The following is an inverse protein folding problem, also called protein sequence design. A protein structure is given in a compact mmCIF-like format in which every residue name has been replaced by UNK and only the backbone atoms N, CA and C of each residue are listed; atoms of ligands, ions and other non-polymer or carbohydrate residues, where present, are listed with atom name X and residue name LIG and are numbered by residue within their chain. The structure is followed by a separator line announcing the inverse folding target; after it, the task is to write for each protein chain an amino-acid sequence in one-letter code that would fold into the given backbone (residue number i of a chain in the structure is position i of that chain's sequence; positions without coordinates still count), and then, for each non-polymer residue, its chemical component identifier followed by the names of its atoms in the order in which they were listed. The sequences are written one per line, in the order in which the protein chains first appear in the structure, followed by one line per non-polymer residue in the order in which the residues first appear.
data_IF_746671979659
#
_entry.id   IF_746671979659
#
_cell.length_a   1.000
_cell.length_b   1.000
_cell.length_c   1.000
_cell.angle_alpha   90.00
_cell.angle_beta   90.00
_cell.angle_gamma   90.00
#
_symmetry.space_group_name_H-M   'P 1'
#
loop_
_entity.id
_entity.type
_entity.pdbx_description
1 polymer ?
#
# COMPACT_ATOMS: atom_id res chain seq x y z
N UNK A 1 45.88 44.47 -60.03
CA UNK A 1 46.63 43.94 -58.55
C UNK A 1 45.59 43.83 -57.98
N UNK A 2 46.00 42.60 -56.92
CA UNK A 2 44.46 42.76 -55.52
C UNK A 2 43.58 42.40 -56.09
N UNK A 3 42.76 41.04 -55.36
CA UNK A 3 41.75 39.88 -55.48
C UNK A 3 40.79 40.46 -54.24
N UNK A 4 39.62 40.23 -54.71
CA UNK A 4 38.62 39.79 -53.59
C UNK A 4 37.29 39.55 -54.29
N UNK A 5 36.71 38.21 -54.72
CA UNK A 5 36.01 37.56 -53.95
C UNK A 5 34.55 38.47 -53.85
N UNK A 6 33.33 37.54 -53.76
CA UNK A 6 32.89 36.58 -54.52
C UNK A 6 31.42 36.79 -54.95
N UNK A 7 30.94 35.68 -55.84
CA UNK A 7 29.54 35.11 -56.10
C UNK A 7 28.63 35.31 -55.22
N UNK A 8 26.97 34.94 -55.95
CA UNK A 8 26.57 35.21 -57.05
C UNK A 8 25.15 35.07 -56.94
N UNK A 9 24.25 35.53 -58.04
CA UNK A 9 23.24 35.39 -58.26
C UNK A 9 22.04 34.43 -58.38
N UNK A 10 20.84 34.89 -58.38
CA UNK A 10 19.73 34.00 -58.64
C UNK A 10 18.31 34.93 -58.63
N UNK A 11 17.56 34.82 -59.80
CA UNK A 11 16.67 35.68 -59.81
C UNK A 11 15.59 35.42 -59.20
N UNK A 12 14.78 36.29 -58.42
CA UNK A 12 13.00 36.07 -58.31
C UNK A 12 12.16 37.52 -58.85
N UNK A 13 11.50 36.69 -59.60
CA UNK A 13 10.27 37.51 -60.48
C UNK A 13 8.72 37.14 -59.30
N UNK A 14 8.22 38.39 -59.18
CA UNK A 14 6.93 38.40 -58.20
C UNK A 14 5.99 39.76 -58.79
N UNK A 15 4.37 39.37 -58.05
CA UNK A 15 3.85 40.63 -58.65
C UNK A 15 2.68 39.98 -59.81
N UNK A 16 1.65 40.45 -59.88
CA UNK A 16 0.42 40.46 -59.13
C UNK A 16 -1.06 39.62 -59.65
N UNK A 17 -1.94 39.74 -58.71
CA UNK A 17 -3.37 39.68 -58.61
C UNK A 17 -4.07 40.57 -59.93
N UNK A 18 -5.42 39.82 -60.66
CA UNK A 18 -6.41 40.20 -60.57
C UNK A 18 -7.61 39.01 -60.30
N UNK A 19 -8.59 39.39 -59.73
CA UNK A 19 -9.69 38.40 -59.99
C UNK A 19 -10.76 38.41 -60.79
N UNK A 20 -11.96 37.82 -61.09
CA UNK A 20 -12.91 36.93 -60.32
C UNK A 20 -13.89 36.41 -61.14
N UNK A 21 -15.17 35.81 -60.19
CA UNK A 21 -15.92 35.02 -60.92
C UNK A 21 -15.57 32.97 -61.20
N UNK A 22 -16.25 32.26 -60.50
CA UNK A 22 -17.21 32.02 -59.52
C UNK A 22 -18.70 31.35 -59.91
N UNK A 23 -18.51 29.90 -59.83
CA UNK A 23 -19.39 28.72 -59.60
C UNK A 23 -19.25 27.48 -59.09
N UNK A 24 -19.50 27.59 -57.81
CA UNK A 24 -18.81 25.76 -57.64
C UNK A 24 -20.31 25.37 -56.58
N UNK A 25 -20.82 24.22 -56.32
CA UNK A 25 -22.25 23.80 -55.87
C UNK A 25 -21.86 23.73 -54.68
N UNK A 26 -23.22 23.53 -54.10
CA UNK A 26 -23.39 23.45 -52.64
C UNK A 26 -23.40 22.41 -51.92
N UNK A 27 -22.27 21.50 -51.72
CA UNK A 27 -22.18 20.13 -51.14
C UNK A 27 -22.48 20.03 -49.59
N UNK A 28 -21.79 21.50 -49.64
CA UNK A 28 -21.31 21.53 -47.85
C UNK A 28 -22.35 22.07 -46.65
N UNK A 29 -23.32 21.91 -47.39
CA UNK A 29 -24.74 22.13 -46.48
C UNK A 29 -25.42 21.07 -46.06
N UNK A 30 -25.26 19.74 -46.83
CA UNK A 30 -26.28 18.49 -46.89
C UNK A 30 -25.62 17.35 -45.34
N UNK A 31 -24.29 17.70 -44.97
CA UNK A 31 -23.14 16.88 -44.31
C UNK A 31 -23.22 17.33 -43.04
N UNK A 32 -23.43 18.71 -42.56
CA UNK A 32 -23.67 19.31 -41.39
C UNK A 32 -24.90 18.80 -41.50
N UNK A 33 -26.45 18.84 -41.65
CA UNK A 33 -27.42 18.68 -41.89
C UNK A 33 -27.82 17.57 -41.55
N UNK A 34 -27.17 16.76 -42.11
CA UNK A 34 -27.09 14.68 -42.00
C UNK A 34 -26.59 14.30 -40.32
N UNK A 35 -25.53 14.78 -40.34
CA UNK A 35 -24.68 15.05 -38.95
C UNK A 35 -25.27 15.58 -37.55
N UNK A 36 -26.09 16.35 -37.71
CA UNK A 36 -27.22 16.59 -37.12
C UNK A 36 -28.83 15.73 -36.86
N UNK A 37 -29.34 15.71 -37.95
CA UNK A 37 -30.30 14.49 -38.00
C UNK A 37 -30.57 13.46 -36.82
N UNK A 38 -28.77 12.97 -37.52
CA UNK A 38 -28.81 11.59 -37.03
C UNK A 38 -28.40 11.64 -35.66
N UNK A 39 -27.50 12.53 -35.06
CA UNK A 39 -27.36 13.37 -34.02
C UNK A 39 -28.72 13.02 -32.97
N UNK A 40 -29.54 13.96 -33.11
CA UNK A 40 -30.96 14.37 -33.31
C UNK A 40 -32.11 12.34 -32.54
N UNK A 41 -32.25 12.03 -33.75
CA UNK A 41 -32.27 10.49 -33.64
C UNK A 41 -31.99 10.04 -32.51
N UNK A 42 -30.57 9.87 -32.46
CA UNK A 42 -29.90 9.14 -31.37
C UNK A 42 -30.23 9.28 -30.44
N UNK A 43 -30.35 10.53 -29.65
CA UNK A 43 -30.82 11.39 -28.70
C UNK A 43 -31.98 11.14 -28.35
N UNK A 44 -33.10 10.76 -29.45
CA UNK A 44 -34.46 10.63 -29.24
C UNK A 44 -34.67 9.34 -28.75
N UNK A 45 -33.90 8.30 -29.23
CA UNK A 45 -33.80 7.39 -28.86
C UNK A 45 -33.74 6.82 -27.63
N UNK A 46 -32.64 7.38 -27.12
CA UNK A 46 -31.89 7.47 -25.71
C UNK A 46 -30.85 6.84 -25.80
N UNK A 47 -29.95 6.32 -26.92
CA UNK A 47 -29.43 4.80 -27.60
C UNK A 47 -27.87 4.63 -26.80
N UNK A 48 -27.57 4.09 -26.06
CA UNK A 48 -26.04 4.01 -25.79
C UNK A 48 -25.44 3.02 -27.08
N UNK A 49 -23.89 3.75 -27.67
CA UNK A 49 -23.16 3.18 -28.73
C UNK A 49 -22.95 1.66 -28.97
N UNK A 50 -23.20 1.09 -30.08
CA UNK A 50 -22.93 0.14 -30.68
C UNK A 50 -23.18 -0.18 -32.00
N UNK A 51 -22.04 0.11 -32.75
CA UNK A 51 -21.68 0.00 -34.32
C UNK A 51 -22.50 1.23 -35.37
N UNK A 52 -21.78 1.44 -36.43
CA UNK A 52 -22.46 2.56 -37.13
C UNK A 52 -24.11 1.66 -37.72
N UNK A 53 -25.03 2.91 -37.11
CA UNK A 53 -26.58 2.60 -37.41
C UNK A 53 -27.49 0.85 -37.18
N UNK A 54 -26.88 0.49 -36.03
CA UNK A 54 -27.28 -0.71 -35.51
C UNK A 54 -27.57 -0.01 -33.74
N UNK A 55 -29.11 -0.30 -33.85
CA UNK A 55 -29.99 0.27 -32.38
C UNK A 55 -30.14 -0.98 -31.47
N UNK A 56 -29.96 -0.79 -29.87
CA UNK A 56 -30.70 -2.02 -28.94
C UNK A 56 -31.60 -0.54 -28.28
N UNK A 57 -32.71 -1.17 -28.51
CA UNK A 57 -34.02 -0.32 -27.83
C UNK A 57 -34.72 -1.38 -26.98
N UNK A 58 -35.62 -0.79 -25.93
CA UNK A 58 -36.32 -1.47 -25.16
C UNK A 58 -38.17 -1.52 -25.32
N UNK A 59 -38.73 -3.10 -25.57
CA UNK A 59 -39.89 -2.13 -26.13
C UNK A 59 -40.73 -1.63 -25.34
N UNK A 60 -41.52 -0.52 -26.21
CA UNK A 60 -42.69 0.11 -25.38
C UNK A 60 -43.51 0.58 -26.01
N UNK A 61 -44.48 0.29 -25.93
CA UNK A 61 -46.27 0.36 -26.66
C UNK A 61 -46.32 1.75 -26.57
N UNK A 62 -46.05 3.09 -26.20
CA UNK A 62 -47.02 4.26 -26.06
C UNK A 62 -45.18 5.15 -26.79
N UNK A 63 -44.71 4.40 -27.37
CA UNK A 63 -43.70 5.60 -28.12
C UNK A 63 -44.04 5.02 -29.90
N UNK A 64 -43.76 6.46 -31.08
CA UNK A 64 -43.46 6.26 -31.79
C UNK A 64 -42.10 5.89 -32.27
N UNK A 65 -41.52 4.68 -32.35
CA UNK A 65 -39.57 5.07 -33.15
C UNK A 65 -39.63 5.74 -34.27
N UNK A 66 -38.82 5.84 -34.76
CA UNK A 66 -38.25 6.63 -36.03
C UNK A 66 -37.17 5.87 -36.63
N UNK A 67 -37.61 5.14 -37.58
CA UNK A 67 -37.25 4.61 -38.82
C UNK A 67 -36.64 4.93 -39.97
N UNK A 68 -34.81 5.41 -40.69
CA UNK A 68 -34.80 5.91 -42.10
C UNK A 68 -33.95 4.54 -42.56
N UNK A 69 -34.76 4.41 -44.03
CA UNK A 69 -34.32 3.39 -44.83
C UNK A 69 -33.50 3.76 -46.16
N UNK A 70 -32.51 3.24 -46.57
CA UNK A 70 -31.83 3.59 -47.87
C UNK A 70 -32.46 2.35 -49.05
N UNK A 71 -32.35 2.86 -50.22
CA UNK A 71 -32.33 2.79 -51.60
C UNK A 71 -31.33 1.52 -51.70
N UNK A 72 -31.73 0.53 -52.02
CA UNK A 72 -30.67 -0.55 -52.19
C UNK A 72 -30.01 -1.75 -50.80
N UNK A 73 -30.85 -0.67 -49.55
CA UNK A 73 -30.56 -1.30 -48.57
C UNK A 73 -31.55 -2.07 -47.52
N UNK A 74 -31.72 -3.04 -46.57
CA UNK A 74 -32.12 -3.39 -45.95
C UNK A 74 -32.30 -3.09 -44.76
N UNK A 75 -33.26 -2.71 -43.57
CA UNK A 75 -33.75 -2.42 -42.57
C UNK A 75 -34.24 -3.08 -41.94
N UNK A 76 -33.48 -3.85 -40.92
CA UNK A 76 -34.13 -4.76 -39.84
C UNK A 76 -35.21 -4.57 -38.33
N UNK A 77 -36.08 -4.45 -38.14
CA UNK A 77 -36.65 -4.71 -36.66
C UNK A 77 -36.70 -6.13 -36.28
N UNK A 78 -35.39 -6.49 -35.23
CA UNK A 78 -35.58 -7.60 -34.44
C UNK A 78 -36.52 -7.35 -33.30
N UNK A 79 -37.76 -8.25 -33.25
CA UNK A 79 -38.19 -8.25 -31.95
C UNK A 79 -37.91 -9.73 -30.87
N UNK A 80 -37.66 -8.98 -29.50
CA UNK A 80 -38.00 -10.33 -28.68
C UNK A 80 -38.96 -11.27 -28.99
N UNK A 81 -40.00 -10.90 -28.84
CA UNK A 81 -41.02 -11.75 -29.26
C UNK A 81 -41.81 -11.38 -30.75
N UNK A 82 -42.73 -12.77 -31.32
CA UNK A 82 -43.16 -12.78 -32.64
C UNK A 82 -44.31 -11.93 -32.79
N UNK A 83 -43.82 -11.12 -34.18
CA UNK A 83 -44.85 -10.66 -35.03
C UNK A 83 -45.99 -10.76 -35.07
N UNK A 84 -47.57 -10.65 -34.84
CA UNK A 84 -48.50 -11.36 -34.93
C UNK A 84 -49.15 -10.75 -36.28
N UNK A 85 -49.14 -9.20 -36.35
CA UNK A 85 -49.60 -8.53 -37.34
C UNK A 85 -48.67 -7.40 -37.74
N UNK A 86 -48.20 -7.09 -39.10
CA UNK A 86 -47.63 -5.83 -39.19
C UNK A 86 -48.62 -5.17 -40.44
N UNK A 87 -49.00 -3.83 -40.24
CA UNK A 87 -49.41 -3.05 -41.24
C UNK A 87 -48.39 -1.99 -41.71
N UNK A 88 -48.46 -1.79 -42.79
CA UNK A 88 -47.82 -0.84 -43.18
C UNK A 88 -48.86 0.40 -44.08
N UNK A 89 -48.94 1.85 -44.15
CA UNK A 89 -49.20 2.57 -45.36
C UNK A 89 -49.47 2.05 -46.76
N UNK A 90 -48.37 2.85 -46.86
CA UNK A 90 -47.90 2.73 -48.63
C UNK A 90 -47.45 1.66 -48.32
N UNK A 91 -47.71 0.42 -49.44
CA UNK A 91 -46.98 -0.94 -49.74
C UNK A 91 -46.15 -0.33 -51.34
N UNK A 92 -46.53 0.45 -51.98
CA UNK A 92 -46.20 0.51 -53.39
C UNK A 92 -44.33 1.58 -53.34
N UNK A 93 -44.47 2.43 -51.66
CA UNK A 93 -43.30 2.66 -51.80
C UNK A 93 -42.42 2.07 -51.10
N UNK A 94 -42.66 0.96 -49.94
CA UNK A 94 -41.97 0.62 -49.40
C UNK A 94 -42.59 -1.12 -49.24
N UNK A 95 -41.77 -2.42 -49.60
CA UNK A 95 -41.67 -3.62 -49.61
C UNK A 95 -41.18 -3.72 -47.74
N UNK A 96 -42.19 -4.84 -47.31
CA UNK A 96 -41.81 -5.43 -45.61
C UNK A 96 -42.19 -6.74 -46.11
N UNK A 97 -41.37 -7.05 -45.66
CA UNK A 97 -41.57 -8.82 -45.15
C UNK A 97 -41.11 -8.96 -43.29
N UNK A 98 -41.82 -10.30 -43.20
CA UNK A 98 -42.03 -10.84 -41.96
C UNK A 98 -41.55 -12.46 -41.37
N UNK A 99 -40.66 -12.88 -40.65
CA UNK A 99 -40.09 -13.39 -40.63
C UNK A 99 -39.86 -14.09 -38.78
N UNK A 100 -40.79 -14.50 -38.70
CA UNK A 100 -41.18 -14.42 -36.82
C UNK A 100 -40.50 -12.99 -36.06
N UNK A 101 -40.02 -13.10 -35.88
CA UNK A 101 -39.55 -11.91 -34.80
C UNK A 101 -38.50 -10.86 -35.70
N UNK A 102 -38.41 -11.03 -37.05
CA UNK A 102 -37.43 -10.26 -37.55
C UNK A 102 -38.83 -10.07 -38.85
N UNK A 103 -38.76 -8.42 -38.70
CA UNK A 103 -39.69 -7.58 -39.80
C UNK A 103 -38.52 -6.51 -40.63
N UNK A 104 -38.22 -7.21 -41.80
CA UNK A 104 -37.20 -6.90 -42.75
C UNK A 104 -38.14 -5.45 -44.06
N UNK A 105 -37.58 -4.23 -43.68
CA UNK A 105 -38.12 -2.93 -44.40
C UNK A 105 -36.94 -2.99 -45.60
N UNK A 106 -37.54 -2.25 -46.62
CA UNK A 106 -36.53 -1.60 -48.05
C UNK A 106 -37.76 -0.73 -48.84
N UNK A 107 -37.03 0.60 -48.89
CA UNK A 107 -38.28 1.24 -50.15
C UNK A 107 -37.74 0.37 -51.53
N UNK A 108 -39.00 0.59 -51.99
CA UNK A 108 -38.98 0.79 -53.72
C UNK A 108 -39.10 1.49 -54.45
N UNK A 109 -39.20 2.91 -53.95
CA UNK A 109 -39.54 4.16 -54.40
C UNK A 109 -37.74 4.87 -54.23
N UNK A 110 -37.34 5.66 -55.85
CA UNK A 110 -36.38 6.84 -56.23
C UNK A 110 -36.79 8.45 -55.05
N UNK A 111 -38.04 8.31 -54.69
CA UNK A 111 -38.71 9.73 -53.55
C UNK A 111 -37.57 9.95 -52.47
N UNK A 112 -36.92 10.79 -52.18
CA UNK A 112 -36.10 11.10 -51.38
C UNK A 112 -36.64 11.10 -50.43
N UNK A 113 -38.42 12.07 -50.15
CA UNK A 113 -38.70 12.23 -49.25
C UNK A 113 -39.47 11.34 -49.09
N UNK A 114 -40.03 10.30 -49.30
CA UNK A 114 -40.99 9.45 -49.03
C UNK A 114 -40.81 8.62 -47.60
N UNK A 115 -41.95 9.02 -47.09
CA UNK A 115 -42.52 8.39 -45.75
C UNK A 115 -43.50 7.65 -45.79
N UNK A 116 -43.75 6.43 -45.18
CA UNK A 116 -44.86 5.35 -44.51
C UNK A 116 -44.73 5.32 -42.87
N UNK A 117 -46.25 4.87 -42.52
CA UNK A 117 -45.96 4.51 -41.12
C UNK A 117 -46.84 3.17 -41.25
N UNK A 118 -45.36 2.32 -40.03
CA UNK A 118 -45.57 1.10 -39.71
C UNK A 118 -46.05 0.56 -38.26
N UNK A 119 -46.98 -0.75 -38.40
CA UNK A 119 -47.57 -0.73 -36.92
C UNK A 119 -47.07 -2.02 -36.93
N UNK A 120 -46.51 -2.57 -35.73
CA UNK A 120 -46.48 -4.16 -35.23
C UNK A 120 -47.42 -4.29 -34.00
N UNK A 121 -48.14 -5.58 -34.35
CA UNK A 121 -48.89 -6.00 -33.44
C UNK A 121 -47.72 -6.86 -32.58
N UNK A 122 -47.97 -6.97 -31.53
CA UNK A 122 -47.08 -8.35 -31.32
C UNK A 122 -47.80 -8.94 -29.91
N UNK A 123 -47.53 -10.18 -28.78
CA UNK A 123 -48.11 -11.03 -28.03
C UNK A 123 -48.09 -9.68 -26.53
N UNK A 124 -46.98 -9.07 -26.15
CA UNK A 124 -47.18 -7.88 -25.29
C UNK A 124 -47.49 -6.47 -25.64
N UNK A 125 -47.77 -6.01 -26.48
CA UNK A 125 -48.69 -4.69 -27.00
C UNK A 125 -48.40 -4.81 -28.54
N UNK A 126 -48.47 -3.65 -28.80
CA UNK A 126 -48.92 -2.55 -30.33
C UNK A 126 -46.95 -1.43 -29.90
N UNK A 127 -46.45 -1.86 -31.05
CA UNK A 127 -45.15 -0.93 -31.77
C UNK A 127 -45.92 0.17 -33.04
N UNK A 128 -45.34 1.40 -32.73
CA UNK A 128 -45.64 2.57 -33.86
C UNK A 128 -44.46 3.23 -34.54
N UNK A 129 -44.22 2.82 -35.64
CA UNK A 129 -42.49 3.21 -36.52
C UNK A 129 -43.51 4.58 -37.53
N UNK A 130 -42.47 5.66 -37.42
CA UNK A 130 -42.40 6.29 -38.86
C UNK A 130 -41.41 6.00 -39.46
N UNK A 131 -41.57 5.23 -40.80
CA UNK A 131 -40.55 4.68 -41.67
C UNK A 131 -40.18 6.46 -43.12
N UNK A 132 -38.81 6.53 -43.05
CA UNK A 132 -38.53 7.23 -43.89
C UNK A 132 -37.40 7.15 -44.58
N UNK A 133 -37.65 7.41 -46.16
CA UNK A 133 -36.30 7.47 -46.73
C UNK A 133 -35.36 8.14 -47.14
N UNK A 134 -33.73 7.87 -47.18
CA UNK A 134 -32.85 8.75 -46.70
C UNK A 134 -31.59 8.08 -47.26
N UNK A 135 -30.22 8.92 -47.22
CA UNK A 135 -29.30 8.43 -47.45
C UNK A 135 -28.35 7.17 -47.02
N UNK A 136 -28.00 6.46 -48.03
CA UNK A 136 -27.39 4.87 -47.26
C UNK A 136 -26.45 5.32 -45.84
N UNK A 137 -25.66 6.59 -45.78
CA UNK A 137 -24.89 6.74 -44.51
C UNK A 137 -25.72 6.90 -43.22
N UNK A 138 -26.86 7.03 -43.59
CA UNK A 138 -27.91 7.73 -42.33
C UNK A 138 -28.89 6.59 -42.44
N UNK A 139 -28.88 5.49 -42.93
CA UNK A 139 -29.66 4.12 -42.94
C UNK A 139 -29.57 3.42 -41.55
N UNK A 140 -30.50 3.74 -40.84
CA UNK A 140 -30.85 2.57 -40.12
C UNK A 140 -30.87 0.92 -40.25
N UNK A 141 -29.52 0.25 -40.18
CA UNK A 141 -29.70 -1.10 -40.22
C UNK A 141 -30.25 -2.63 -39.95
N UNK A 142 -30.15 -2.16 -38.33
CA UNK A 142 -30.61 -3.30 -37.02
C UNK A 142 -31.43 -2.41 -36.05
N UNK A 143 -32.41 -2.67 -35.54
CA UNK A 143 -33.36 -2.03 -34.63
C UNK A 143 -33.20 -3.44 -33.52
N UNK A 144 -32.25 -3.85 -32.68
CA UNK A 144 -32.70 -4.93 -31.63
C UNK A 144 -33.45 -4.36 -30.38
N UNK A 145 -34.83 -5.00 -30.52
CA UNK A 145 -35.29 -4.68 -29.68
C UNK A 145 -35.71 -5.96 -28.10
N UNK A 146 -35.84 -5.11 -26.93
CA UNK A 146 -35.71 -6.30 -25.62
C UNK A 146 -36.36 -5.86 -24.55
N UNK A 147 -37.10 -6.83 -24.02
CA UNK A 147 -37.84 -6.64 -22.83
C UNK A 147 -37.52 -5.53 -21.88
N UNK A 148 -38.55 -5.61 -21.21
CA UNK A 148 -37.88 -4.34 -20.08
C UNK A 148 -37.60 -5.02 -18.88
N UNK A 149 -37.35 -6.48 -18.84
CA UNK A 149 -37.10 -6.79 -17.48
C UNK A 149 -35.68 -7.49 -17.44
N UNK A 150 -35.50 -7.83 -18.91
CA UNK A 150 -33.74 -8.27 -19.20
C UNK A 150 -33.27 -7.01 -18.65
N UNK A 151 -33.27 -5.84 -19.17
CA UNK A 151 -32.85 -4.74 -18.82
C UNK A 151 -32.76 -4.21 -17.12
N UNK A 152 -33.90 -4.67 -16.73
CA UNK A 152 -33.46 -4.53 -15.30
C UNK A 152 -32.91 -5.40 -14.64
N UNK A 153 -33.00 -6.73 -15.00
CA UNK A 153 -31.81 -7.61 -14.57
C UNK A 153 -30.17 -7.49 -14.57
N UNK A 154 -29.95 -6.51 -15.67
CA UNK A 154 -28.71 -6.93 -15.92
C UNK A 154 -28.37 -5.52 -14.98
N UNK A 155 -28.89 -4.47 -14.78
CA UNK A 155 -28.75 -3.04 -14.17
C UNK A 155 -28.79 -3.51 -12.69
N UNK A 156 -29.34 -4.62 -12.18
CA UNK A 156 -29.35 -5.32 -10.68
C UNK A 156 -28.05 -5.78 -10.78
N UNK A 157 -27.51 -6.99 -11.34
CA UNK A 157 -26.16 -7.19 -11.26
C UNK A 157 -24.85 -6.15 -11.61
N UNK A 158 -25.14 -5.37 -12.50
CA UNK A 158 -23.79 -4.76 -12.28
C UNK A 158 -23.44 -3.46 -10.76
N UNK A 159 -25.17 -3.12 -10.45
CA UNK A 159 -25.73 -2.57 -9.16
C UNK A 159 -24.75 -3.14 -7.59
N UNK A 160 -25.19 -4.32 -7.78
CA UNK A 160 -24.43 -5.86 -6.82
C UNK A 160 -22.96 -5.90 -6.76
N UNK A 161 -22.72 -5.68 -8.02
CA UNK A 161 -21.09 -6.27 -8.22
C UNK A 161 -20.10 -4.71 -7.49
N UNK A 162 -20.89 -3.94 -7.78
CA UNK A 162 -20.61 -2.45 -7.42
C UNK A 162 -20.16 -2.33 -5.60
N UNK A 163 -21.37 -2.31 -5.19
CA UNK A 163 -21.47 -2.60 -3.79
C UNK A 163 -20.65 -3.87 -3.13
N UNK A 164 -20.19 -4.91 -3.50
CA UNK A 164 -19.38 -5.87 -3.32
C UNK A 164 -17.85 -5.51 -3.46
N UNK A 165 -17.23 -4.92 -4.60
CA UNK A 165 -16.19 -3.67 -4.64
C UNK A 165 -16.09 -3.07 -3.66
N UNK A 166 -17.12 -1.85 -4.06
CA UNK A 166 -17.06 -0.64 -2.16
C UNK A 166 -16.80 -1.24 -1.07
N UNK A 167 -17.83 -2.40 -0.42
CA UNK A 167 -17.72 -3.23 0.43
C UNK A 167 -16.71 -3.86 0.73
N UNK A 168 -15.38 -4.59 0.25
CA UNK A 168 -14.42 -5.14 0.43
C UNK A 168 -13.15 -3.52 0.30
N UNK A 169 -13.06 -2.91 -0.52
CA UNK A 169 -12.05 -1.77 -0.57
C UNK A 169 -12.54 -1.22 0.83
N UNK A 170 -14.20 -0.96 1.02
CA UNK A 170 -14.38 -0.66 3.06
C UNK A 170 -13.85 -1.04 4.16
N UNK A 171 -13.93 -2.31 3.93
CA UNK A 171 -13.45 -3.57 4.85
C UNK A 171 -11.72 -3.57 4.82
N UNK A 172 -10.88 -3.61 3.77
CA UNK A 172 -9.71 -3.71 3.75
C UNK A 172 -9.08 -2.30 4.43
N UNK A 173 -9.95 -1.00 3.96
CA UNK A 173 -9.26 0.72 4.55
C UNK A 173 -9.29 0.20 5.63
N UNK A 174 -10.27 -0.17 6.93
CA UNK A 174 -10.81 -0.35 7.94
C UNK A 174 -9.48 -1.22 8.61
N UNK A 175 -9.49 -2.58 8.29
CA UNK A 175 -8.47 -3.26 8.82
C UNK A 175 -6.82 -2.36 8.52
N UNK A 176 -6.24 -2.10 7.35
CA UNK A 176 -5.09 -0.97 7.43
C UNK A 176 -5.14 0.22 8.44
N UNK A 177 -6.33 0.27 8.69
CA UNK A 177 -6.02 1.24 9.80
C UNK A 177 -6.33 1.04 11.39
N UNK A 178 -6.65 -0.07 11.58
CA UNK A 178 -7.00 -1.06 12.78
C UNK A 178 -5.35 -1.35 13.17
N UNK A 179 -4.36 -2.34 11.87
CA UNK A 179 -3.48 -2.53 11.90
C UNK A 179 -2.21 -1.92 12.43
N UNK A 180 -2.58 -0.40 11.63
CA UNK A 180 -1.57 0.87 12.01
C UNK A 180 -1.49 1.08 13.30
N UNK A 181 -2.93 1.60 13.81
CA UNK A 181 -3.05 1.74 15.44
C UNK A 181 -2.82 0.78 16.28
N UNK A 182 -2.63 -0.37 16.16
CA UNK A 182 -2.04 -1.33 16.84
C UNK A 182 -0.65 -1.28 16.95
N UNK A 183 0.03 -1.21 16.03
CA UNK A 183 1.68 -1.03 15.31
C UNK A 183 1.89 0.57 16.25
N UNK A 184 0.95 1.46 16.35
CA UNK A 184 1.55 2.67 17.21
C UNK A 184 1.17 2.58 18.45
N UNK A 185 0.24 1.97 19.01
CA UNK A 185 0.23 1.20 20.27
C UNK A 185 1.52 0.57 20.97
N UNK A 186 1.91 -0.83 19.98
CA UNK A 186 2.91 -1.22 20.42
C UNK A 186 3.79 -0.17 20.52
N UNK A 187 4.16 0.34 19.56
CA UNK A 187 5.36 1.61 19.99
C UNK A 187 5.42 2.59 21.06
N UNK A 188 4.56 2.96 20.88
CA UNK A 188 4.14 3.72 22.36
C UNK A 188 4.04 3.37 23.85
N UNK A 189 3.64 2.20 23.72
CA UNK A 189 3.89 1.13 24.94
C UNK A 189 5.37 0.51 24.96
N UNK A 190 6.11 0.69 24.39
CA UNK A 190 7.87 0.44 24.18
C UNK A 190 8.42 1.33 24.42
N UNK A 191 8.35 2.92 24.35
CA UNK A 191 8.76 3.99 24.41
C UNK A 191 8.48 4.47 26.30
N UNK A 192 6.86 3.98 26.25
CA UNK A 192 6.61 4.43 27.52
C UNK A 192 7.72 3.29 28.88
N UNK A 193 7.88 1.51 28.56
CA UNK A 193 8.71 1.20 29.06
C UNK A 193 10.15 1.64 29.24
N UNK A 194 10.55 1.94 28.14
CA UNK A 194 12.02 2.59 27.92
C UNK A 194 12.29 3.91 28.92
N UNK A 195 11.14 4.64 28.69
CA UNK A 195 11.36 6.08 30.16
C UNK A 195 11.26 5.74 31.05
N UNK A 196 10.53 4.83 31.32
CA UNK A 196 10.10 4.25 32.83
C UNK A 196 11.43 2.98 33.40
N UNK A 197 12.18 2.41 32.53
CA UNK A 197 13.38 1.88 32.31
C UNK A 197 14.35 3.14 33.08
N UNK A 198 14.74 3.94 32.22
CA UNK A 198 15.60 5.20 32.09
C UNK A 198 15.53 6.10 33.33
N UNK A 199 14.48 6.09 33.54
CA UNK A 199 14.01 7.06 35.19
C UNK A 199 14.15 6.15 36.51
N UNK A 200 13.79 4.84 36.42
CA UNK A 200 14.49 3.73 37.47
C UNK A 200 16.33 4.16 37.62
N UNK A 201 16.73 4.25 36.30
CA UNK A 201 18.28 4.13 36.38
C UNK A 201 19.00 5.10 37.16
N UNK A 202 18.81 4.35 38.75
CA UNK A 202 20.33 5.00 39.75
C UNK A 202 21.85 4.83 39.31
N UNK A 203 22.74 5.36 38.72
CA UNK A 203 23.94 5.10 38.54
C UNK A 203 25.23 5.71 39.03
N UNK A 204 26.35 5.29 39.50
CA UNK A 204 27.28 5.52 40.13
C UNK A 204 28.65 4.79 39.91
N UNK A 205 29.49 5.81 39.26
CA UNK A 205 30.76 5.44 39.32
C UNK A 205 32.01 5.01 40.01
N UNK A 206 32.03 4.01 40.11
CA UNK A 206 33.26 3.47 41.08
C UNK A 206 35.03 3.91 40.62
N UNK A 207 35.74 4.66 41.54
CA UNK A 207 36.91 4.29 41.52
C UNK A 207 37.83 4.16 42.10
N UNK A 208 37.39 2.28 42.53
CA UNK A 208 38.34 1.17 43.42
C UNK A 208 39.00 0.54 42.17
N UNK A 209 40.03 0.61 42.83
CA UNK A 209 41.02 -0.33 42.24
C UNK A 209 41.60 -1.28 42.83
N UNK A 210 42.37 -2.93 43.13
CA UNK A 210 43.26 -3.70 43.29
C UNK A 210 43.95 -4.74 42.66
N UNK A 211 44.70 -4.58 43.40
CA UNK A 211 46.14 -5.37 42.18
C UNK A 211 46.69 -6.96 43.12
N UNK A 212 46.50 -8.02 42.36
CA UNK A 212 47.55 -9.33 43.52
C UNK A 212 48.13 -9.52 42.11
N UNK A 213 49.67 -9.74 42.44
CA UNK A 213 50.68 -9.96 41.66
C UNK A 213 50.22 -9.70 40.09
N UNK A 214 50.53 -9.86 39.13
CA UNK A 214 50.33 -9.32 37.53
C UNK A 214 48.69 -9.12 37.41
N UNK A 215 47.84 -9.09 37.94
CA UNK A 215 45.98 -9.03 38.25
C UNK A 215 45.35 -8.15 38.89
N UNK A 216 45.09 -6.71 38.13
CA UNK A 216 44.60 -5.70 38.66
C UNK A 216 42.91 -6.04 38.30
N UNK A 217 42.12 -5.53 39.27
CA UNK A 217 40.77 -5.10 39.28
C UNK A 217 40.35 -3.93 39.66
N UNK A 218 39.29 -3.07 38.46
CA UNK A 218 38.77 -2.01 38.67
C UNK A 218 37.54 -2.31 38.83
N UNK A 219 36.96 -1.34 39.96
CA UNK A 219 35.20 -1.90 39.95
C UNK A 219 34.94 0.33 39.14
N UNK A 220 34.03 -0.51 38.06
CA UNK A 220 33.83 0.54 36.98
C UNK A 220 32.60 1.35 37.09
N UNK A 221 31.68 0.61 37.46
CA UNK A 221 30.09 1.39 37.78
C UNK A 221 29.53 -0.05 38.91
N UNK A 222 28.34 0.83 39.56
CA UNK A 222 27.30 0.39 39.97
C UNK A 222 26.23 0.93 39.77
N UNK A 223 25.03 0.29 39.37
CA UNK A 223 24.02 0.35 38.52
C UNK A 223 22.90 -0.04 39.21
N UNK A 224 21.87 0.77 39.62
CA UNK A 224 20.18 -0.13 39.90
C UNK A 224 19.55 0.07 38.88
N UNK A 225 18.42 -0.55 38.88
CA UNK A 225 17.43 -0.83 37.58
C UNK A 225 16.59 -1.94 38.02
N UNK A 226 15.24 -1.83 38.49
CA UNK A 226 13.76 -2.73 38.86
C UNK A 226 14.74 -3.69 39.95
N UNK A 227 15.14 -3.02 40.59
CA UNK A 227 15.48 -4.10 42.39
C UNK A 227 16.79 -4.92 42.18
N UNK A 228 17.06 -4.48 40.90
CA UNK A 228 18.83 -5.46 40.67
C UNK A 228 19.64 -4.52 40.68
N UNK A 229 20.86 -4.60 41.38
CA UNK A 229 22.24 -4.01 40.76
C UNK A 229 23.00 -4.70 39.89
N UNK A 230 23.79 -3.90 39.53
CA UNK A 230 24.62 -4.12 38.02
C UNK A 230 25.94 -3.58 38.70
N UNK A 231 26.66 -4.60 38.82
CA UNK A 231 28.12 -3.94 39.38
C UNK A 231 29.27 -4.16 38.11
N UNK A 232 29.77 -3.15 37.56
CA UNK A 232 30.48 -3.26 36.14
C UNK A 232 32.08 -3.40 36.77
N UNK A 233 33.02 -4.33 36.07
CA UNK A 233 34.12 -4.32 36.51
C UNK A 233 34.83 -4.71 35.06
N UNK A 234 36.21 -4.14 35.78
CA UNK A 234 37.33 -5.31 34.41
C UNK A 234 38.63 -5.84 35.39
N UNK A 235 39.01 -6.56 34.24
CA UNK A 235 40.52 -6.93 34.50
C UNK A 235 41.26 -7.43 33.63
N UNK A 236 42.76 -6.63 34.10
CA UNK A 236 43.59 -6.91 33.22
C UNK A 236 44.99 -7.98 33.50
N UNK A 237 45.00 -8.68 33.08
CA UNK A 237 45.70 -9.55 33.38
C UNK A 237 47.54 -9.54 32.66
N UNK A 238 48.38 -8.10 33.85
CA UNK A 238 49.80 -8.73 32.79
C UNK A 238 50.51 -9.57 32.96
N UNK A 239 50.23 -10.77 33.56
CA UNK A 239 51.12 -11.78 33.54
C UNK A 239 51.64 -13.10 32.04
N UNK A 240 52.32 -13.61 31.94
CA UNK A 240 52.73 -14.48 30.94
C UNK A 240 51.86 -15.98 31.25
N UNK A 241 50.56 -15.46 31.78
CA UNK A 241 49.80 -16.78 31.98
C UNK A 241 48.79 -16.66 31.75
N UNK A 242 47.97 -17.73 31.60
CA UNK A 242 46.20 -17.22 31.72
C UNK A 242 45.45 -17.07 33.14
N UNK A 243 45.03 -16.59 33.41
CA UNK A 243 44.08 -16.51 34.94
C UNK A 243 42.88 -16.75 34.93
N UNK A 244 42.73 -17.68 35.64
CA UNK A 244 41.16 -18.44 36.00
C UNK A 244 40.36 -18.06 37.29
N UNK A 245 39.54 -17.16 36.96
CA UNK A 245 38.44 -17.13 38.03
C UNK A 245 37.83 -18.16 38.41
N UNK A 246 38.03 -18.41 39.86
CA UNK A 246 37.23 -19.85 40.25
C UNK A 246 35.60 -19.06 40.69
N UNK A 247 36.10 -17.79 41.73
CA UNK A 247 34.78 -17.20 42.19
C UNK A 247 34.99 -15.78 42.10
N UNK A 248 33.97 -15.31 41.83
CA UNK A 248 33.71 -13.81 42.42
C UNK A 248 32.71 -13.45 43.08
N UNK A 249 32.65 -13.02 43.94
CA UNK A 249 31.32 -12.56 44.57
C UNK A 249 31.18 -10.96 45.14
N UNK A 250 30.16 -10.68 45.40
CA UNK A 250 29.75 -9.24 46.27
C UNK A 250 28.81 -9.47 47.26
N UNK A 251 29.43 -8.60 48.13
CA UNK A 251 28.60 -8.88 49.53
C UNK A 251 29.13 -7.63 50.60
N UNK A 252 28.21 -7.93 51.85
CA UNK A 252 28.81 -6.78 52.97
C UNK A 252 29.96 -7.62 53.82
N UNK A 253 30.78 -6.95 54.28
CA UNK A 253 31.43 -6.91 55.37
C UNK A 253 31.39 -6.20 56.72
N UNK A 254 31.09 -6.25 58.13
CA UNK A 254 31.10 -5.55 58.59
C UNK A 254 32.49 -5.12 59.63
N UNK A 255 32.54 -3.99 59.50
CA UNK A 255 34.35 -3.74 60.52
C UNK A 255 33.72 -3.26 61.90
N UNK A 256 34.29 -3.88 62.91
CA UNK A 256 34.17 -3.53 64.71
C UNK A 256 34.96 -2.89 64.73
N UNK A 257 35.33 -1.44 65.17
CA UNK A 257 36.25 -0.70 65.59
C UNK A 257 36.06 -0.87 67.11
N UNK A 258 37.52 -1.40 67.63
CA UNK A 258 37.65 -1.54 69.48
C UNK A 258 38.87 -0.64 69.24
N UNK A 259 39.07 0.37 70.44
CA UNK A 259 40.24 1.61 70.34
C UNK A 259 41.02 1.08 69.48
N UNK A 260 42.01 0.24 69.07
CA UNK A 260 43.57 0.44 68.11
C UNK A 260 42.88 -0.32 67.02
N UNK A 261 42.15 -1.47 67.10
CA UNK A 261 42.02 -2.37 66.53
C UNK A 261 40.44 -2.63 65.67
N UNK A 262 40.70 -2.56 64.68
CA UNK A 262 39.51 -2.56 63.67
C UNK A 262 39.09 -4.63 63.27
N UNK A 263 38.52 -5.10 63.72
CA UNK A 263 37.96 -6.48 64.09
C UNK A 263 37.00 -6.82 62.76
N UNK A 264 37.22 -7.69 61.78
CA UNK A 264 36.71 -7.36 60.46
C UNK A 264 36.13 -8.96 61.10
N UNK A 265 34.59 -8.76 60.66
CA UNK A 265 33.33 -9.89 61.12
C UNK A 265 33.13 -10.74 59.52
N UNK A 266 32.62 -11.44 59.57
CA UNK A 266 32.66 -12.55 58.09
C UNK A 266 31.73 -12.05 57.00
N UNK A 267 32.12 -12.20 55.95
CA UNK A 267 31.86 -11.54 54.39
C UNK A 267 30.21 -12.45 54.13
N UNK A 268 29.43 -11.28 54.15
CA UNK A 268 27.75 -11.58 53.99
C UNK A 268 27.60 -11.55 52.09
N UNK A 269 27.96 -12.75 51.58
CA UNK A 269 27.65 -12.89 50.12
C UNK A 269 26.43 -12.76 49.79
N UNK A 270 25.94 -12.24 48.66
CA UNK A 270 24.99 -11.61 47.77
C UNK A 270 24.57 -13.22 47.08
N UNK A 271 23.72 -13.17 46.91
CA UNK A 271 22.95 -14.08 45.84
C UNK A 271 23.67 -13.34 44.20
N UNK A 272 24.20 -14.14 43.55
CA UNK A 272 24.71 -13.24 42.40
C UNK A 272 25.39 -13.85 41.21
N UNK A 273 24.81 -13.27 39.94
CA UNK A 273 24.81 -14.00 38.81
C UNK A 273 26.23 -13.07 38.63
N UNK A 274 27.20 -13.96 37.80
CA UNK A 274 28.97 -13.15 37.46
C UNK A 274 28.80 -13.53 35.63
N UNK A 275 28.71 -12.41 34.77
CA UNK A 275 29.10 -12.73 33.50
C UNK A 275 30.71 -11.96 33.24
N UNK A 276 31.93 -12.86 33.27
CA UNK A 276 33.10 -13.15 33.24
C UNK A 276 33.60 -14.08 32.52
N UNK A 277 34.64 -14.35 31.34
CA UNK A 277 35.11 -15.44 31.08
C UNK A 277 36.24 -16.04 31.98
N UNK A 278 35.82 -17.63 31.69
CA UNK A 278 36.25 -18.46 32.70
C UNK A 278 37.86 -18.60 32.70
N UNK A 279 38.46 -18.54 31.17
CA UNK A 279 39.72 -17.73 31.16
C UNK A 279 40.26 -16.51 30.69
N UNK A 280 41.16 -15.77 31.60
CA UNK A 280 41.62 -14.48 30.88
C UNK A 280 42.83 -14.69 30.29
N UNK A 281 42.89 -14.38 28.97
CA UNK A 281 44.34 -14.74 28.47
C UNK A 281 45.42 -14.04 29.13
N UNK A 282 46.64 -14.15 28.87
CA UNK A 282 48.08 -13.22 28.99
C UNK A 282 47.83 -12.12 27.94
N UNK A 283 48.07 -10.46 28.41
CA UNK A 283 48.27 -9.11 28.10
C UNK A 283 46.55 -8.35 27.59
N UNK A 284 45.45 -9.22 28.55
CA UNK A 284 44.10 -9.05 28.00
C UNK A 284 43.32 -8.04 29.16
N UNK A 285 42.61 -7.59 28.63
CA UNK A 285 41.96 -6.58 29.53
C UNK A 285 40.46 -7.06 29.05
N UNK A 286 38.96 -7.44 30.23
CA UNK A 286 38.10 -8.23 30.36
C UNK A 286 37.40 -7.23 30.60
N UNK A 287 36.03 -7.26 30.61
CA UNK A 287 34.78 -6.37 31.49
C UNK A 287 34.18 -7.53 32.12
N UNK A 288 33.60 -7.53 33.35
CA UNK A 288 33.02 -8.47 33.78
C UNK A 288 31.47 -7.87 34.69
N UNK A 289 30.99 -8.25 34.63
CA UNK A 289 29.37 -8.02 35.36
C UNK A 289 28.70 -9.29 36.81
N UNK A 290 29.01 -8.00 37.89
CA UNK A 290 28.26 -8.88 38.73
C UNK A 290 26.55 -8.73 38.88
N UNK A 291 25.71 -9.24 38.85
CA UNK A 291 24.11 -9.08 38.91
C UNK A 291 23.43 -9.02 40.20
N UNK A 292 23.20 -8.87 41.46
CA UNK A 292 22.35 -9.20 42.05
C UNK A 292 21.37 -8.42 42.60
N UNK A 293 20.50 -9.00 43.54
CA UNK A 293 19.26 -7.74 44.12
C UNK A 293 19.58 -7.22 45.44
N UNK A 294 19.66 -5.84 44.70
CA UNK A 294 20.24 -4.60 45.55
C UNK A 294 19.39 -4.77 47.02
N UNK A 295 20.28 -4.57 47.69
CA UNK A 295 19.65 -4.08 49.35
C UNK A 295 20.60 -2.55 49.54
N UNK A 296 19.99 -1.96 50.62
CA UNK A 296 20.92 -0.59 50.96
C UNK A 296 21.92 -1.43 52.44
N UNK A 297 22.85 -0.81 52.94
CA UNK A 297 23.60 -1.23 53.92
C UNK A 297 23.51 -0.55 55.13
N UNK A 298 23.97 -1.64 55.86
CA UNK A 298 23.34 -1.38 57.73
C UNK A 298 24.58 0.23 57.85
N UNK A 299 24.58 1.11 58.64
CA UNK A 299 25.87 1.91 59.29
C UNK A 299 26.73 1.37 59.39
N UNK A 300 27.00 -0.46 59.53
CA UNK A 300 28.33 -0.12 59.80
C UNK A 300 28.74 -1.45 58.58
N UNK A 301 28.05 -1.77 57.97
CA UNK A 301 28.60 -2.30 56.54
C UNK A 301 29.39 -1.83 55.31
N UNK A 302 29.90 -2.64 55.61
CA UNK A 302 30.92 -2.15 53.80
C UNK A 302 30.48 -2.75 52.42
N UNK A 303 30.69 -2.68 51.79
CA UNK A 303 30.63 -3.00 50.30
C UNK A 303 31.88 -4.21 50.04
N UNK A 304 31.75 -5.18 49.78
CA UNK A 304 33.03 -5.99 49.02
C UNK A 304 33.08 -6.57 47.96
N UNK A 305 33.91 -6.76 47.32
CA UNK A 305 34.16 -7.20 46.32
C UNK A 305 35.31 -8.24 46.32
N UNK A 306 35.15 -9.68 45.81
CA UNK A 306 36.49 -10.51 46.48
C UNK A 306 36.07 -11.34 44.80
N UNK A 307 37.31 -11.85 44.60
CA UNK A 307 37.70 -12.51 43.21
C UNK A 307 39.01 -13.74 43.52
N UNK A 308 38.69 -14.86 43.45
CA UNK A 308 39.46 -15.84 44.13
C UNK A 308 40.06 -16.73 42.75
N UNK A 309 40.91 -16.77 42.72
CA UNK A 309 41.78 -17.85 41.42
C UNK A 309 41.78 -18.74 41.76
N UNK A 310 41.24 -19.82 40.26
CA UNK A 310 41.51 -20.91 39.99
C UNK A 310 42.86 -21.93 40.27
N UNK A 311 43.82 -22.06 40.85
CA UNK A 311 44.92 -22.48 40.50
C UNK A 311 45.23 -23.94 41.01
N UNK A 312 44.99 -24.96 39.68
CA UNK A 312 45.27 -26.46 39.71
C UNK A 312 46.03 -26.73 40.15
N UNK A 313 46.56 -27.51 41.73
CA UNK A 313 47.79 -28.17 42.15
C UNK A 313 48.46 -28.77 41.19
N UNK A 314 49.74 -28.49 40.90
CA UNK A 314 50.97 -28.88 40.41
C UNK A 314 51.75 -29.72 41.13
N UNK A 315 51.96 -31.13 41.20
CA UNK A 315 53.02 -31.79 42.36
C UNK A 315 54.10 -31.25 42.36
N UNK A 316 54.62 -30.59 43.01
CA UNK A 316 55.64 -30.20 43.86
C UNK A 316 56.01 -28.42 44.18
N UNK A 317 54.80 -27.38 43.63
CA UNK A 317 54.89 -26.20 43.69
C UNK A 317 53.82 -25.72 44.22
N UNK A 318 53.83 -25.27 45.59
CA UNK A 318 52.29 -24.64 45.83
C UNK A 318 52.63 -22.74 45.55
N UNK A 319 51.79 -22.66 44.18
CA UNK A 319 50.97 -21.87 43.91
C UNK A 319 50.42 -20.93 44.45
N UNK A 320 50.47 -19.63 44.94
CA UNK A 320 49.68 -19.48 45.89
C UNK A 320 48.84 -18.67 45.44
N UNK A 321 47.45 -19.01 45.62
CA UNK A 321 45.74 -18.81 44.82
C UNK A 321 46.02 -17.19 44.83
N UNK A 322 45.89 -16.27 43.93
CA UNK A 322 45.83 -15.15 44.12
C UNK A 322 44.51 -14.47 44.75
N UNK A 323 44.33 -13.99 45.71
CA UNK A 323 42.99 -13.22 45.63
C UNK A 323 43.07 -11.69 45.98
N UNK A 324 42.19 -10.93 45.51
CA UNK A 324 41.77 -9.79 45.25
C UNK A 324 40.58 -9.23 46.24
N UNK A 325 40.42 -8.00 46.18
CA UNK A 325 39.32 -8.00 47.53
C UNK A 325 39.45 -6.18 47.86
N UNK A 326 38.41 -5.66 47.27
CA UNK A 326 38.13 -4.44 47.06
C UNK A 326 36.77 -4.27 48.22
N UNK A 327 37.36 -3.37 49.28
CA UNK A 327 35.96 -2.94 50.06
C UNK A 327 35.96 -1.60 50.17
N UNK A 328 34.62 -1.27 50.80
CA UNK A 328 34.40 0.19 50.92
C UNK A 328 34.32 0.96 49.93
N UNK A 329 33.76 0.06 48.72
CA UNK A 329 33.48 1.00 46.96
C UNK A 329 32.22 1.73 47.95
N UNK A 330 31.82 2.84 47.05
CA UNK A 330 30.68 3.73 47.03
C UNK A 330 29.73 2.71 46.68
N UNK A 331 28.44 3.19 47.68
CA UNK A 331 27.17 2.50 47.50
C UNK A 331 25.38 3.36 47.14
N UNK A 332 24.65 2.86 46.89
CA UNK A 332 23.74 3.80 46.90
C UNK A 332 23.27 4.23 48.49
N UNK A 333 22.91 5.07 48.68
CA UNK A 333 22.42 5.92 49.76
C UNK A 333 20.78 5.33 50.23
#
# INVERSE_FOLDING_TARGET
MKQRKMAAFLMAVLVLFITFSGNAFPEEKASETENQALLARRKFNQLKKSTPNIYKLTMRSNLVFRLQTALGFVSTIDLPEKALKVFVGDQDLFKVEVYEKQILIKPVTDEAEAATNLTVFTESGRLAFHVTVGLPETADFVLDFRMLEDDKLLVKNAFEERIQEKQKEIEAAYKEKEDRLDEEAKKLSQEKLIEQIASDVNAVSLKASETAGDIQVNLLSLTQIGGKAYLRFSVLNYSKAAYAPMKVLVGTQREERKFLKTTREGIVEFPSEVHLPEIIQPDSYVYGVCVFDYRPLGEKEKPIFKMIENVPEREGEALSSRTIEISGFRWFE
#
